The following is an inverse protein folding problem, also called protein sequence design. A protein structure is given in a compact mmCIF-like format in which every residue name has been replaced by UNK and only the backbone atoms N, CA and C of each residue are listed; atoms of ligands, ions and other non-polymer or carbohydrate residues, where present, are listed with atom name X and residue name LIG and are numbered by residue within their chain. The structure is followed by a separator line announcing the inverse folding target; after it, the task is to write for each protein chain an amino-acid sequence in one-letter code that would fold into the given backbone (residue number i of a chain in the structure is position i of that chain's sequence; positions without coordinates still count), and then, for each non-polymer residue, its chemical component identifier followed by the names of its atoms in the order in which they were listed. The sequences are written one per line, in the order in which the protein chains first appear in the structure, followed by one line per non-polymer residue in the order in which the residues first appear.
data_IF_168288367548
#
_entry.id   IF_168288367548
#
_cell.length_a   1.000
_cell.length_b   1.000
_cell.length_c   1.000
_cell.angle_alpha   90.00
_cell.angle_beta   90.00
_cell.angle_gamma   90.00
#
_symmetry.space_group_name_H-M   'P 1'
#
loop_
_entity.id
_entity.type
_entity.pdbx_description
1 polymer ?
#
# COMPACT_ATOMS: atom_id res chain seq x y z
N UNK A 1 -17.40 -8.41 26.34
CA UNK A 1 -16.37 -9.12 25.27
C UNK A 1 -17.12 -10.42 25.78
N UNK A 2 -17.52 -10.89 24.38
CA UNK A 2 -18.07 -12.49 24.30
C UNK A 2 -17.03 -13.20 23.71
N UNK A 3 -16.25 -14.21 24.01
CA UNK A 3 -15.06 -14.91 24.03
C UNK A 3 -16.16 -16.45 23.63
N UNK A 4 -16.22 -16.94 22.30
CA UNK A 4 -16.50 -18.17 22.42
C UNK A 4 -15.50 -19.22 22.44
N UNK A 5 -15.86 -20.46 23.86
CA UNK A 5 -14.68 -20.87 23.57
C UNK A 5 -15.13 -22.32 23.78
N UNK A 6 -14.47 -23.54 22.83
CA UNK A 6 -14.88 -24.85 22.98
C UNK A 6 -13.60 -25.33 24.09
N UNK A 7 -13.99 -26.57 24.14
CA UNK A 7 -12.99 -27.41 24.98
C UNK A 7 -12.20 -28.47 23.96
N UNK A 8 -10.80 -28.06 23.68
CA UNK A 8 -10.04 -29.68 23.19
C UNK A 8 -9.39 -30.41 24.39
N UNK A 9 -9.48 -31.21 25.10
CA UNK A 9 -8.93 -31.78 25.90
C UNK A 9 -8.92 -31.13 27.28
N UNK A 10 -7.90 -30.70 27.76
CA UNK A 10 -8.06 -29.92 29.50
C UNK A 10 -7.66 -27.78 28.92
N UNK A 11 -7.15 -27.59 27.49
CA UNK A 11 -6.58 -26.57 27.21
C UNK A 11 -8.31 -26.05 26.50
N UNK A 12 -8.35 -24.32 27.51
CA UNK A 12 -9.09 -23.51 26.43
C UNK A 12 -9.22 -22.95 24.86
N UNK A 13 -9.55 -23.14 23.95
CA UNK A 13 -9.27 -22.40 22.58
C UNK A 13 -10.79 -21.83 22.17
N UNK A 14 -10.13 -20.46 21.85
CA UNK A 14 -11.57 -19.41 21.53
C UNK A 14 -11.11 -18.39 20.39
N UNK A 15 -12.47 -17.90 19.65
CA UNK A 15 -11.87 -16.74 18.66
C UNK A 15 -11.59 -15.77 19.68
N UNK A 16 -10.76 -14.56 19.80
CA UNK A 16 -10.79 -13.52 20.09
C UNK A 16 -11.17 -12.66 19.27
N UNK A 17 -11.67 -11.09 19.58
CA UNK A 17 -11.70 -10.46 18.42
C UNK A 17 -10.47 -9.47 18.29
N UNK A 18 -9.51 -9.74 17.01
CA UNK A 18 -8.13 -9.61 16.64
C UNK A 18 -7.98 -7.59 17.26
N UNK A 19 -9.11 -6.95 16.95
CA UNK A 19 -8.94 -5.49 17.26
C UNK A 19 -9.33 -5.33 19.10
N UNK A 20 -9.43 -6.18 19.61
CA UNK A 20 -9.51 -6.05 21.04
C UNK A 20 -8.04 -6.69 21.80
N UNK A 21 -7.12 -7.10 21.14
CA UNK A 21 -5.55 -7.37 21.69
C UNK A 21 -5.28 -6.10 20.92
N UNK A 22 -3.98 -5.76 22.10
CA UNK A 22 -2.91 -4.68 22.68
C UNK A 22 -2.22 -5.01 21.64
N UNK A 23 -1.56 -6.62 21.18
CA UNK A 23 -0.32 -6.50 19.73
C UNK A 23 -1.04 -6.09 18.63
N UNK A 24 -2.95 -6.46 17.91
CA UNK A 24 -3.02 -5.99 16.84
C UNK A 24 -2.94 -4.42 17.07
N UNK A 25 -3.36 -3.78 17.90
CA UNK A 25 -3.18 -2.21 17.82
C UNK A 25 -2.07 -1.26 18.07
N UNK A 26 -1.57 -1.94 18.52
CA UNK A 26 -0.08 -1.44 18.90
C UNK A 26 0.42 -1.53 17.45
N UNK A 27 0.38 -2.66 16.86
CA UNK A 27 1.02 -2.92 15.58
C UNK A 27 -0.10 -2.20 14.31
N UNK A 28 -0.85 -1.58 14.24
CA UNK A 28 -1.46 -1.56 13.12
C UNK A 28 -3.01 -0.22 13.46
N UNK A 29 -2.22 0.68 14.51
CA UNK A 29 -2.65 1.55 15.27
C UNK A 29 -3.45 2.64 13.91
N UNK A 30 -3.76 2.62 12.77
CA UNK A 30 -4.11 3.36 12.10
C UNK A 30 -6.17 3.31 12.25
N UNK A 31 -7.11 4.59 11.87
CA UNK A 31 -8.49 4.40 12.18
C UNK A 31 -8.98 3.28 10.95
N UNK A 32 -8.56 3.40 9.78
CA UNK A 32 -8.46 2.28 8.38
C UNK A 32 -7.24 1.75 8.38
N UNK A 33 -7.44 0.59 7.16
CA UNK A 33 -6.56 -0.05 6.24
C UNK A 33 -5.46 0.93 5.62
N UNK A 34 -6.14 2.15 5.16
CA UNK A 34 -5.42 2.89 4.25
C UNK A 34 -3.96 3.57 5.09
N UNK A 35 -4.76 4.06 6.17
CA UNK A 35 -3.74 4.94 7.37
C UNK A 35 -2.49 3.88 7.79
N UNK A 36 -2.90 2.34 7.52
CA UNK A 36 -2.02 1.75 8.45
C UNK A 36 -1.00 1.13 7.19
N UNK A 37 -1.79 0.90 5.88
CA UNK A 37 -0.47 0.56 4.71
C UNK A 37 -0.04 2.00 4.31
N UNK A 38 -0.40 2.74 4.59
CA UNK A 38 0.73 3.93 4.28
C UNK A 38 1.52 4.44 5.45
N UNK A 39 1.30 3.76 6.93
CA UNK A 39 2.30 3.79 7.89
C UNK A 39 3.87 2.82 7.39
N UNK A 40 3.52 1.68 7.13
CA UNK A 40 3.87 0.76 6.55
C UNK A 40 5.57 1.17 5.69
N UNK A 41 4.40 1.35 4.57
CA UNK A 41 4.81 2.58 3.07
C UNK A 41 6.12 3.35 3.72
N UNK A 42 6.17 4.43 4.85
CA UNK A 42 6.73 5.37 5.21
C UNK A 42 7.92 4.47 6.09
N UNK A 43 7.48 3.49 6.65
CA UNK A 43 8.86 3.16 6.95
C UNK A 43 9.79 2.25 6.65
N UNK A 44 9.78 2.57 5.25
CA UNK A 44 10.60 1.57 4.15
C UNK A 44 11.42 2.54 3.01
N UNK A 45 10.97 4.22 4.15
CA UNK A 45 11.68 5.07 2.76
C UNK A 45 13.34 4.85 3.30
N UNK A 46 13.85 4.97 1.61
CA UNK A 46 15.32 4.94 2.32
C UNK A 46 15.06 3.30 1.58
N UNK A 47 14.79 2.34 1.62
CA UNK A 47 15.08 1.44 1.22
C UNK A 47 15.40 1.13 -0.17
N UNK A 48 16.23 0.20 -0.87
CA UNK A 48 16.80 0.08 -2.31
C UNK A 48 15.59 -0.46 -2.96
N UNK A 49 15.67 0.24 -4.47
CA UNK A 49 14.83 -0.12 -5.56
C UNK A 49 15.42 -1.19 -6.03
N UNK A 50 14.68 -2.76 -6.15
CA UNK A 50 15.11 -3.70 -6.77
C UNK A 50 14.47 -4.15 -7.64
N UNK A 51 14.34 -4.83 -9.05
CA UNK A 51 13.22 -4.57 -9.71
C UNK A 51 12.67 -5.98 -9.56
N UNK A 52 11.24 -6.04 -9.65
CA UNK A 52 10.43 -7.58 -8.86
C UNK A 52 10.74 -8.29 -7.59
N UNK A 53 11.01 -7.14 -6.73
CA UNK A 53 11.22 -7.19 -5.46
C UNK A 53 10.06 -6.76 -4.93
N UNK A 54 9.75 -7.68 -3.54
CA UNK A 54 8.28 -7.13 -2.41
C UNK A 54 8.80 -7.30 -1.41
N UNK A 55 9.89 -6.72 -0.82
CA UNK A 55 10.33 -6.82 0.50
C UNK A 55 10.81 -7.61 1.25
N UNK A 56 11.50 -7.67 2.39
CA UNK A 56 11.23 -6.93 3.88
C UNK A 56 12.33 -5.69 3.47
N UNK A 57 13.48 -5.74 2.91
CA UNK A 57 14.34 -5.24 2.55
C UNK A 57 14.60 -4.13 1.54
N UNK A 58 14.10 -4.73 0.24
CA UNK A 58 14.07 -4.01 -1.19
C UNK A 58 13.05 -4.18 -1.61
N UNK A 59 12.84 -3.59 -2.97
CA UNK A 59 11.74 -3.17 -3.31
C UNK A 59 11.43 -3.00 -5.12
N UNK A 60 10.32 -3.17 -5.84
CA UNK A 60 10.26 -2.57 -6.72
C UNK A 60 8.80 -1.78 -6.19
N UNK A 61 8.66 -0.36 -7.65
CA UNK A 61 7.29 0.26 -7.23
C UNK A 61 6.06 -0.30 -6.60
N UNK A 62 5.17 -1.20 -7.67
CA UNK A 62 4.31 -2.27 -7.53
C UNK A 62 4.52 -3.40 -6.12
N UNK A 63 5.73 -4.09 -6.01
CA UNK A 63 5.91 -4.63 -5.09
C UNK A 63 5.77 -4.13 -3.65
N UNK A 64 6.51 -3.02 -3.63
CA UNK A 64 6.24 -2.27 -2.25
C UNK A 64 4.84 -1.92 -2.04
N UNK A 65 3.81 -1.47 -3.23
CA UNK A 65 2.52 -1.48 -2.31
C UNK A 65 1.98 -2.78 -2.30
N UNK A 66 1.78 -4.16 -2.83
CA UNK A 66 1.67 -5.18 -2.66
C UNK A 66 2.09 -5.60 -1.13
N UNK A 67 3.17 -5.66 -0.98
CA UNK A 67 3.61 -5.91 0.55
C UNK A 67 3.36 -5.15 1.54
N UNK A 68 2.86 -3.22 1.69
CA UNK A 68 2.31 -2.69 2.57
C UNK A 68 0.80 -3.55 2.91
N UNK A 69 -0.17 -4.22 1.66
CA UNK A 69 -1.55 -4.48 1.35
C UNK A 69 -1.39 -5.98 2.42
N UNK A 70 -0.48 -6.70 1.85
CA UNK A 70 -0.63 -8.25 2.33
C UNK A 70 -0.46 -7.79 3.58
N UNK A 71 0.45 -7.67 4.24
CA UNK A 71 0.87 -7.33 5.85
C UNK A 71 -0.63 -7.01 6.37
N UNK A 72 -1.29 -6.23 5.91
CA UNK A 72 -2.45 -6.09 6.51
C UNK A 72 -3.40 -6.94 6.06
N UNK A 73 -3.50 -8.37 5.75
CA UNK A 73 -4.20 -9.41 4.87
C UNK A 73 -5.03 -9.12 4.07
N UNK A 74 -4.71 -7.77 2.80
CA UNK A 74 -5.48 -7.26 1.86
C UNK A 74 -4.73 -7.45 0.61
N UNK A 75 -5.61 -8.70 -0.18
CA UNK A 75 -4.86 -8.30 -1.72
C UNK A 75 -4.81 -7.85 -2.21
N UNK A 76 -3.62 -6.71 -3.00
CA UNK A 76 -3.84 -6.41 -4.44
C UNK A 76 -3.08 -7.44 -5.26
N UNK A 77 -3.10 -7.15 -6.73
CA UNK A 77 -2.63 -7.45 -7.92
C UNK A 77 -0.49 -6.82 -7.88
N UNK A 78 0.21 -7.86 -8.66
CA UNK A 78 1.59 -8.00 -8.25
C UNK A 78 1.96 -6.23 -8.98
N UNK A 79 1.70 -6.28 -9.99
CA UNK A 79 2.24 -5.09 -11.40
C UNK A 79 1.59 -3.90 -11.08
N UNK A 80 1.70 -3.06 -11.55
CA UNK A 80 1.35 -1.78 -11.75
C UNK A 80 -0.09 -1.14 -12.53
N UNK A 81 0.12 -2.08 -14.00
CA UNK A 81 -0.65 -1.99 -14.58
C UNK A 81 -2.48 -2.56 -14.08
N UNK A 82 -2.19 -3.87 -13.32
CA UNK A 82 -3.19 -4.70 -12.77
C UNK A 82 -3.54 -3.66 -11.63
N UNK A 83 -3.00 -3.28 -10.76
CA UNK A 83 -3.08 -2.36 -9.76
C UNK A 83 -3.67 -0.98 -10.19
N UNK A 84 -3.56 -0.72 -11.32
CA UNK A 84 -4.10 0.65 -11.81
C UNK A 84 -5.91 0.33 -12.12
N UNK A 85 -6.29 -0.82 -12.37
CA UNK A 85 -7.31 -1.24 -12.48
C UNK A 85 -8.31 -2.40 -11.04
N UNK A 86 -7.21 -2.32 -10.10
CA UNK A 86 -8.51 -2.68 -8.97
C UNK A 86 -8.66 -1.87 -7.61
N UNK A 87 -9.84 -2.59 -7.32
CA UNK A 87 -10.36 -1.70 -6.37
C UNK A 87 -11.20 -0.65 -6.81
N UNK A 88 -11.58 0.02 -5.62
CA UNK A 88 -12.30 1.70 -6.49
C UNK A 88 -11.93 2.70 -6.93
N UNK A 89 -11.84 2.89 -8.25
CA UNK A 89 -11.44 4.17 -9.00
C UNK A 89 -11.72 5.39 -8.18
N UNK A 90 -11.50 6.41 -8.23
CA UNK A 90 -11.87 7.97 -7.76
C UNK A 90 -11.51 8.88 -9.21
N UNK A 91 -12.30 9.60 -9.10
CA UNK A 91 -12.75 10.65 -10.38
C UNK A 91 -11.53 11.70 -9.88
N UNK A 92 -11.16 12.27 -9.14
CA UNK A 92 -10.89 13.31 -8.27
C UNK A 92 -9.71 13.49 -7.33
N UNK A 93 -8.56 13.91 -7.28
CA UNK A 93 -7.63 14.31 -6.80
C UNK A 93 -8.23 15.12 -5.07
N UNK A 94 -8.88 15.17 -5.21
CA UNK A 94 -9.55 15.80 -3.83
C UNK A 94 -10.28 14.62 -3.13
N UNK A 95 -10.61 13.43 -3.81
CA UNK A 95 -11.28 11.83 -2.76
C UNK A 95 -9.87 11.13 -2.50
N UNK A 96 -8.62 11.77 -2.69
CA UNK A 96 -7.81 10.40 -2.20
C UNK A 96 -7.90 11.23 -0.69
N UNK A 97 -7.03 9.74 -0.34
CA UNK A 97 -6.94 9.36 1.08
C UNK A 97 -5.74 8.34 1.09
N UNK A 98 -4.99 8.96 2.71
CA UNK A 98 -4.04 8.02 2.59
C UNK A 98 -3.84 6.13 2.20
N UNK A 99 -3.36 5.86 1.75
CA UNK A 99 -3.06 4.86 1.95
C UNK A 99 -3.59 4.13 0.10
N UNK A 100 -4.35 5.44 -0.92
CA UNK A 100 -4.97 5.04 -1.92
C UNK A 100 -3.92 4.74 -3.05
N UNK A 101 -3.67 3.98 -4.18
CA UNK A 101 -2.71 3.78 -4.93
C UNK A 101 -3.00 5.12 -6.05
N UNK A 102 -2.05 5.39 -6.51
CA UNK A 102 -1.85 6.82 -7.56
C UNK A 102 -0.78 5.82 -8.75
N UNK A 103 -1.50 5.46 -9.83
CA UNK A 103 -0.39 5.33 -11.22
C UNK A 103 -0.20 6.23 -12.02
N UNK A 104 0.67 5.71 -12.49
CA UNK A 104 1.23 6.86 -13.68
C UNK A 104 1.99 6.05 -14.71
N UNK A 105 1.91 6.61 -16.03
CA UNK A 105 2.71 6.94 -17.14
C UNK A 105 3.78 7.45 -17.05
N UNK A 106 4.68 6.52 -17.93
CA UNK A 106 6.20 6.76 -17.32
C UNK A 106 7.41 6.55 -18.28
N UNK A 107 6.63 5.58 -19.37
CA UNK A 107 7.63 5.35 -20.13
C UNK A 107 7.69 5.79 -21.22
N UNK A 108 9.14 6.30 -21.85
CA UNK A 108 8.40 7.27 -23.47
C UNK A 108 8.30 5.83 -24.29
N UNK A 109 8.18 4.78 -24.51
CA UNK A 109 8.32 3.86 -25.41
C UNK A 109 6.92 2.85 -25.92
N UNK A 110 6.62 3.43 -24.19
CA UNK A 110 4.96 2.17 -23.75
C UNK A 110 4.29 3.66 -23.59
N UNK A 111 3.61 4.66 -23.73
CA UNK A 111 3.73 6.09 -23.23
C UNK A 111 2.21 5.88 -22.88
N UNK A 112 1.06 4.62 -23.28
CA UNK A 112 0.09 4.56 -23.20
C UNK A 112 0.09 3.63 -22.13
N UNK A 113 0.75 3.13 -21.32
CA UNK A 113 1.22 1.84 -20.56
C UNK A 113 1.39 2.35 -19.22
N UNK A 114 0.18 1.92 -18.12
CA UNK A 114 0.66 1.64 -16.88
C UNK A 114 1.97 1.51 -16.08
N UNK A 115 2.98 2.13 -15.79
CA UNK A 115 4.14 1.54 -15.73
C UNK A 115 4.91 1.79 -14.08
N UNK A 116 4.08 2.09 -13.35
CA UNK A 116 4.78 2.91 -12.03
C UNK A 116 3.07 3.21 -11.31
N UNK A 117 3.40 2.99 -10.00
CA UNK A 117 2.61 2.96 -9.13
C UNK A 117 3.23 3.35 -7.42
N UNK A 118 2.55 4.47 -7.27
CA UNK A 118 2.80 4.79 -5.36
C UNK A 118 1.44 4.93 -4.43
N UNK A 119 2.18 5.05 -3.15
CA UNK A 119 0.81 5.27 -2.23
C UNK A 119 0.74 6.69 -2.08
N UNK A 120 -0.45 7.41 -1.80
CA UNK A 120 -1.26 8.73 -1.38
C UNK A 120 -0.60 8.59 0.10
N UNK A 121 -0.14 9.79 0.39
CA UNK A 121 0.85 9.90 1.33
C UNK A 121 0.15 11.19 2.50
N UNK A 122 -1.36 11.67 1.91
CA UNK A 122 -1.54 13.07 2.62
C UNK A 122 -0.93 14.17 2.12
N UNK A 123 -1.52 15.67 2.34
CA UNK A 123 -1.15 16.61 1.77
C UNK A 123 -0.18 16.73 0.43
N UNK A 124 -1.24 16.20 -0.52
CA UNK A 124 -0.78 16.09 -2.11
C UNK A 124 0.53 15.30 -2.26
N UNK A 125 0.90 14.73 -1.42
CA UNK A 125 2.13 13.85 -1.44
C UNK A 125 2.22 12.14 -2.08
N UNK A 126 2.99 11.64 -2.23
CA UNK A 126 3.37 10.18 -2.29
C UNK A 126 4.13 9.67 -2.43
N UNK A 127 4.49 8.17 -1.77
CA UNK A 127 5.86 7.19 -1.77
C UNK A 127 5.49 6.36 -2.13
N UNK A 128 6.47 5.80 -3.25
CA UNK A 128 7.24 5.07 -4.35
C UNK A 128 8.25 4.20 -3.94
N UNK A 129 8.62 3.18 -4.54
CA UNK A 129 9.93 2.56 -4.78
C UNK A 129 10.52 3.02 -6.45
N UNK A 130 11.40 4.28 -6.52
CA UNK A 130 11.80 4.69 -7.81
C UNK A 130 13.04 3.98 -8.54
N UNK A 131 13.16 3.67 -9.64
CA UNK A 131 14.60 3.50 -10.43
C UNK A 131 15.16 4.96 -10.26
N UNK A 132 14.74 5.61 -10.71
CA UNK A 132 15.42 6.76 -10.74
C UNK A 132 16.05 7.57 -9.69
N UNK A 133 15.62 7.37 -8.52
CA UNK A 133 16.12 7.48 -7.18
C UNK A 133 17.13 6.52 -6.10
N UNK A 134 16.81 5.25 -7.42
CA UNK A 134 17.79 3.95 -6.45
C UNK A 134 16.89 3.50 -5.57
N UNK A 135 15.94 3.96 -4.67
CA UNK A 135 15.33 3.70 -3.16
C UNK A 135 13.75 4.25 -3.13
N UNK A 136 12.94 4.02 -2.05
CA UNK A 136 11.86 4.53 -1.65
C UNK A 136 12.28 5.63 -1.07
N UNK A 137 11.22 6.76 -1.62
CA UNK A 137 11.00 8.18 -1.32
C UNK A 137 9.91 8.93 -1.37
N UNK A 138 9.55 9.92 -0.92
CA UNK A 138 8.34 10.65 -0.92
C UNK A 138 8.48 11.71 -1.88
N UNK A 139 7.06 12.18 -2.63
CA UNK A 139 7.51 12.91 -3.82
C UNK A 139 6.07 13.52 -3.44
N UNK A 140 6.44 15.00 -4.02
CA UNK A 140 4.93 15.61 -4.11
C UNK A 140 4.37 15.14 -5.32
N UNK A 141 2.77 15.15 -5.46
CA UNK A 141 2.25 14.68 -6.70
C UNK A 141 1.96 15.53 -7.96
N UNK A 142 2.02 16.98 -7.20
CA UNK A 142 1.34 17.97 -8.25
C UNK A 142 3.14 18.58 -8.96
N UNK A 143 4.12 18.15 -8.41
CA UNK A 143 5.50 18.64 -9.10
C UNK A 143 5.94 17.60 -9.67
N UNK A 144 5.09 16.36 -10.05
CA UNK A 144 5.74 14.61 -10.17
C UNK A 144 5.26 15.12 -12.20
N UNK A 145 6.82 14.52 -12.66
CA UNK A 145 6.59 15.27 -14.17
C UNK A 145 6.01 14.07 -15.30
N UNK A 146 5.18 13.34 -14.24
CA UNK A 146 4.48 12.26 -14.94
C UNK A 146 3.03 12.47 -14.61
N UNK A 147 2.16 12.11 -16.29
CA UNK A 147 0.45 12.27 -15.66
C UNK A 147 0.26 10.59 -14.96
N UNK A 148 -0.78 11.03 -14.29
CA UNK A 148 -1.82 10.30 -13.68
C UNK A 148 -2.30 9.33 -14.58
N UNK A 149 -2.26 8.02 -14.47
CA UNK A 149 -3.20 7.29 -14.68
C UNK A 149 -4.65 6.80 -14.72
N UNK A 150 -4.43 6.41 -13.11
CA UNK A 150 -5.50 5.90 -12.21
C UNK A 150 -5.16 6.47 -10.69
N UNK A 151 -6.80 6.26 -10.09
CA UNK A 151 -6.42 6.55 -8.69
C UNK A 151 -7.63 5.58 -8.12
N UNK A 152 -6.63 4.60 -7.17
CA UNK A 152 -8.01 3.45 -6.71
C UNK A 152 -7.73 3.40 -5.05
N UNK A 153 -8.75 2.97 -4.82
CA UNK A 153 -8.91 2.89 -2.99
C UNK A 153 -9.13 1.36 -3.10
N UNK A 154 -8.21 0.58 -2.99
CA UNK A 154 -8.08 -0.62 -2.39
C UNK A 154 -8.53 -1.46 -0.88
N UNK A 155 -9.23 -0.50 -0.26
CA UNK A 155 -9.32 -0.96 1.38
C UNK A 155 -10.72 0.23 1.69
#
# INVERSE_FOLDING_TARGET
MEVSYSYYGKEKRGFIIQSSTKYYNDTYGGKNYGERAISLVREKLGCEYVWAMQGPDTFDCSGLMQWAYNVLDVYIPRNADQQSEFGKKLADKKDLLPGDLVTFYTSTSRPNDVTHVGMYAGNGKFIHASSAYEKVVEMDLDTYPYKIASMNRCW
#
